data_IF_870364242693
#
_entry.id   IF_870364242693
#
_cell.length_a   1.000
_cell.length_b   1.000
_cell.length_c   1.000
_cell.angle_alpha   90.00
_cell.angle_beta   90.00
_cell.angle_gamma   90.00
#
_symmetry.space_group_name_H-M   'P 1'
#
loop_
_entity.id
_entity.type
_entity.pdbx_description
1 polymer ?
#
# COMPACT_ATOMS: atom_id res chain seq x y z
N UNK A 1 7.82 22.61 4.49
CA UNK A 1 6.14 22.91 4.28
C UNK A 1 5.67 21.80 5.60
N UNK A 2 5.37 22.51 6.86
CA UNK A 2 5.46 22.01 8.35
C UNK A 2 3.91 22.18 7.95
N UNK A 3 2.98 23.30 8.16
CA UNK A 3 1.94 23.25 8.44
C UNK A 3 0.74 22.38 8.00
N UNK A 4 0.86 21.56 6.93
CA UNK A 4 -0.11 20.07 6.53
C UNK A 4 -0.27 19.07 7.57
N UNK A 5 1.15 18.85 7.88
CA UNK A 5 1.84 17.80 8.48
C UNK A 5 1.01 17.97 10.39
N UNK A 6 1.44 18.77 10.74
CA UNK A 6 1.22 19.22 12.54
C UNK A 6 -0.63 19.69 12.17
N UNK A 7 -1.40 20.18 10.91
CA UNK A 7 -2.64 20.47 11.45
C UNK A 7 -3.36 18.67 11.12
N UNK A 8 -2.58 17.94 10.33
CA UNK A 8 -3.35 16.72 10.39
C UNK A 8 -3.21 16.20 11.85
N UNK A 9 -1.84 16.13 12.54
CA UNK A 9 -1.35 15.20 13.85
C UNK A 9 -2.59 15.76 14.23
N UNK A 10 -2.59 17.32 14.72
CA UNK A 10 -3.75 17.65 15.33
C UNK A 10 -5.26 17.22 15.89
N UNK A 11 -5.86 17.11 14.53
CA UNK A 11 -6.73 16.11 13.86
C UNK A 11 -6.90 14.57 14.05
N UNK A 12 -5.65 14.26 14.18
CA UNK A 12 -5.59 12.86 14.51
C UNK A 12 -5.92 12.50 15.92
N UNK A 13 -5.12 13.36 16.78
CA UNK A 13 -4.72 13.66 18.14
C UNK A 13 -5.87 13.76 19.23
N UNK A 14 -6.86 14.90 18.46
CA UNK A 14 -8.20 15.22 18.66
C UNK A 14 -9.44 14.38 18.91
N UNK A 15 -8.85 13.50 17.67
CA UNK A 15 -10.44 12.85 17.15
C UNK A 15 -9.83 10.79 17.49
N UNK A 16 -8.64 10.89 18.85
CA UNK A 16 -8.31 9.33 18.64
C UNK A 16 -7.55 8.23 17.81
N UNK A 17 -7.75 9.09 16.45
CA UNK A 17 -7.00 8.43 14.97
C UNK A 17 -5.12 8.96 15.57
N UNK A 18 -4.75 7.22 15.15
CA UNK A 18 -3.06 7.69 15.07
C UNK A 18 -2.94 7.48 13.31
N UNK A 19 -1.57 8.75 12.60
CA UNK A 19 -1.58 8.60 11.50
C UNK A 19 -1.33 6.98 11.82
N UNK A 20 -1.46 6.14 10.71
CA UNK A 20 -0.42 4.88 10.58
C UNK A 20 1.08 5.44 11.02
N UNK A 21 1.78 4.86 11.28
CA UNK A 21 3.23 5.40 12.15
C UNK A 21 3.98 5.67 10.50
N UNK A 22 4.79 6.98 10.57
CA UNK A 22 5.01 7.50 9.48
C UNK A 22 5.88 6.52 8.88
N UNK A 23 6.25 6.02 9.06
CA UNK A 23 7.13 4.30 8.30
C UNK A 23 6.54 3.80 7.96
N UNK A 24 5.15 3.57 7.72
CA UNK A 24 4.12 2.80 7.12
C UNK A 24 4.27 3.42 5.89
N UNK A 25 3.72 4.48 5.89
CA UNK A 25 3.38 4.80 4.14
C UNK A 25 4.82 5.56 3.69
N UNK A 26 5.83 5.74 4.88
CA UNK A 26 7.04 5.78 4.15
C UNK A 26 7.09 4.78 3.51
N UNK A 27 7.30 3.43 3.99
CA UNK A 27 7.75 2.21 3.52
C UNK A 27 7.00 1.99 2.03
N UNK A 28 5.65 2.21 2.20
CA UNK A 28 4.90 1.77 1.01
C UNK A 28 4.96 2.87 -0.22
N UNK A 29 5.68 4.45 -0.06
CA UNK A 29 5.68 5.16 -0.89
C UNK A 29 7.29 4.99 -1.48
N UNK A 30 8.25 4.51 -0.66
CA UNK A 30 9.71 4.46 -0.97
C UNK A 30 9.55 3.27 -2.11
N UNK A 31 8.89 2.09 -1.81
CA UNK A 31 8.53 1.16 -2.70
C UNK A 31 8.11 1.22 -4.04
N UNK A 32 6.97 1.93 -3.88
CA UNK A 32 6.22 2.54 -5.27
C UNK A 32 6.91 3.63 -6.17
N UNK A 33 7.94 4.14 -5.72
CA UNK A 33 8.94 4.71 -6.52
C UNK A 33 9.68 3.85 -7.04
N UNK A 34 10.55 3.46 -6.11
CA UNK A 34 11.50 2.35 -6.75
C UNK A 34 10.54 1.22 -7.79
N UNK A 35 9.48 0.60 -8.19
CA UNK A 35 8.81 0.28 -8.75
C UNK A 35 8.93 1.00 -9.78
N UNK A 36 8.22 2.21 -9.72
CA UNK A 36 7.59 2.83 -10.80
C UNK A 36 9.01 3.72 -11.75
N UNK A 37 10.28 3.72 -10.97
CA UNK A 37 11.47 3.95 -11.99
C UNK A 37 11.82 2.62 -12.97
N UNK A 38 11.80 1.74 -12.60
CA UNK A 38 11.61 0.06 -13.38
C UNK A 38 10.51 -0.02 -14.37
N UNK A 39 9.16 0.14 -13.68
CA UNK A 39 7.85 0.13 -14.73
C UNK A 39 7.98 1.29 -15.80
N UNK A 40 8.64 2.15 -15.85
CA UNK A 40 8.36 3.54 -16.63
C UNK A 40 8.71 2.92 -18.06
N UNK A 41 9.70 2.07 -17.94
CA UNK A 41 10.38 1.42 -19.45
C UNK A 41 9.16 0.60 -19.79
N UNK A 42 8.03 0.10 -19.43
CA UNK A 42 7.42 -0.36 -20.08
C UNK A 42 5.83 0.01 -19.75
N UNK A 43 5.59 1.32 -20.04
CA UNK A 43 5.43 2.34 -19.98
C UNK A 43 4.13 2.00 -18.71
N UNK A 44 4.25 1.59 -17.62
CA UNK A 44 3.72 1.08 -16.46
C UNK A 44 4.18 1.55 -15.55
N UNK A 45 3.10 1.65 -14.37
CA UNK A 45 3.21 2.01 -13.23
C UNK A 45 2.20 1.61 -11.80
N UNK A 46 2.48 1.62 -10.62
CA UNK A 46 2.29 0.78 -9.39
C UNK A 46 1.34 2.07 -8.67
N UNK A 47 -0.44 2.11 -8.25
CA UNK A 47 -0.55 3.32 -7.28
C UNK A 47 -1.04 2.51 -6.60
N UNK A 48 -1.28 2.95 -5.37
CA UNK A 48 -2.02 2.91 -4.20
C UNK A 48 -3.52 3.30 -3.88
N UNK A 49 -4.53 2.43 -3.98
CA UNK A 49 -5.68 2.97 -3.59
C UNK A 49 -6.42 2.85 -2.32
N UNK A 50 -6.72 3.65 -1.85
CA UNK A 50 -7.57 3.19 -0.46
C UNK A 50 -9.12 2.78 -0.84
N UNK A 51 -9.37 1.79 0.31
CA UNK A 51 -10.91 1.39 0.19
C UNK A 51 -11.57 1.57 1.50
N UNK A 52 -12.74 1.73 1.75
CA UNK A 52 -13.27 1.55 2.67
C UNK A 52 -13.92 0.11 2.64
N UNK A 53 -14.26 -0.51 3.58
CA UNK A 53 -14.60 -1.91 3.00
C UNK A 53 -16.16 -1.88 4.20
N UNK A 54 -16.26 -1.25 5.06
CA UNK A 54 -17.40 -0.87 5.70
C UNK A 54 -17.37 0.32 6.28
N UNK A 55 -18.16 1.74 6.11
CA UNK A 55 -18.23 3.01 6.49
C UNK A 55 -18.50 2.71 8.12
N UNK A 56 -19.56 1.47 8.18
CA UNK A 56 -19.75 1.51 9.85
C UNK A 56 -18.89 0.74 10.81
N UNK A 57 -17.51 0.37 10.13
CA UNK A 57 -16.28 -0.40 11.05
C UNK A 57 -15.26 0.46 10.49
N UNK A 58 -14.86 1.31 11.22
CA UNK A 58 -13.71 2.17 10.77
C UNK A 58 -12.32 1.31 10.84
N UNK A 59 -12.63 -0.03 11.37
CA UNK A 59 -11.02 -1.20 11.60
C UNK A 59 -11.54 -2.09 10.16
N UNK A 60 -11.64 -1.80 9.09
CA UNK A 60 -12.28 -2.44 7.68
C UNK A 60 -11.80 -1.76 6.88
N UNK A 61 -10.74 -0.91 7.16
CA UNK A 61 -10.09 0.35 6.68
C UNK A 61 -8.80 -0.60 5.48
N UNK A 62 -8.43 -0.42 4.27
CA UNK A 62 -7.56 -0.71 3.45
C UNK A 62 -7.07 -0.43 2.46
N UNK A 63 -6.35 -0.76 1.88
CA UNK A 63 -6.21 -0.59 -0.26
C UNK A 63 -5.74 -1.57 -0.39
N UNK A 64 -5.43 -1.19 -2.18
CA UNK A 64 -5.04 -1.72 -3.54
C UNK A 64 -3.59 -1.68 -3.56
N UNK A 65 -2.55 -2.30 -3.46
CA UNK A 65 -1.59 -1.85 -4.78
C UNK A 65 -1.88 -2.45 -5.74
N UNK A 66 -2.31 -1.23 -7.28
CA UNK A 66 -2.75 -1.73 -8.53
C UNK A 66 -1.53 -1.09 -9.60
N UNK A 67 -1.43 -2.21 -10.02
CA UNK A 67 -1.10 -2.05 -11.79
C UNK A 67 -1.60 -1.36 -12.98
N UNK A 68 -1.04 -0.56 -13.28
CA UNK A 68 -1.36 0.57 -14.40
C UNK A 68 -0.85 0.46 -15.66
N UNK A 69 -0.87 0.89 -17.07
CA UNK A 69 -0.55 1.06 -18.01
C UNK A 69 -0.88 2.39 -18.45
N UNK A 70 -0.10 2.40 -20.06
CA UNK A 70 0.03 3.84 -20.47
C UNK A 70 -1.08 4.32 -20.27
N UNK A 71 -1.72 5.94 -20.29
CA UNK A 71 -2.78 6.57 -19.70
C UNK A 71 -3.56 6.04 -18.36
N UNK A 72 -2.71 5.72 -17.69
CA UNK A 72 -3.32 5.17 -16.32
C UNK A 72 -4.50 4.66 -16.48
N UNK A 73 -4.70 3.66 -17.37
CA UNK A 73 -5.41 2.41 -17.68
C UNK A 73 -5.14 1.22 -16.74
N UNK A 74 -6.20 0.69 -15.68
CA UNK A 74 -6.05 -0.23 -14.92
C UNK A 74 -5.60 -1.21 -15.64
N UNK A 75 -4.48 -1.97 -14.87
CA UNK A 75 -4.61 -3.64 -15.50
C UNK A 75 -5.52 -4.33 -14.21
N UNK A 76 -4.40 -4.09 -13.20
CA UNK A 76 -5.10 -5.53 -11.74
C UNK A 76 -4.60 -5.04 -10.54
N UNK A 77 -5.45 -5.41 -9.48
CA UNK A 77 -4.56 -5.75 -8.71
C UNK A 77 -3.48 -6.57 -7.87
N UNK A 78 -2.21 -6.23 -7.71
CA UNK A 78 -1.17 -7.14 -7.18
C UNK A 78 -1.15 -7.39 -6.04
N UNK A 79 -1.99 -6.58 -4.54
CA UNK A 79 -1.56 -7.42 -3.48
C UNK A 79 -2.77 -6.18 -2.90
N UNK A 80 -3.25 -6.70 -1.38
CA UNK A 80 -4.19 -6.04 -0.90
C UNK A 80 -3.83 -6.02 0.58
N UNK A 81 -3.62 -4.43 1.02
CA UNK A 81 -3.49 -4.41 2.46
C UNK A 81 -4.71 -4.04 3.48
N UNK A 82 -5.07 -4.63 5.08
CA UNK A 82 -5.80 -3.96 5.46
C UNK A 82 -5.28 -3.72 7.04
N UNK A 83 -5.67 -2.80 7.55
CA UNK A 83 -5.54 -2.03 8.88
C UNK A 83 -6.03 -3.17 9.72
N UNK A 84 -5.91 -3.62 10.65
CA UNK A 84 -6.57 -4.40 11.85
C UNK A 84 -6.56 -4.00 13.21
N UNK A 85 -6.89 -2.19 13.04
CA UNK A 85 -7.11 -1.46 14.20
C UNK A 85 -7.89 -0.11 13.59
N UNK A 86 -8.71 0.15 14.57
CA UNK A 86 -9.54 1.23 14.76
C UNK A 86 -8.80 2.86 13.60
N UNK A 87 -7.88 2.75 14.55
CA UNK A 87 -6.38 3.86 14.39
C UNK A 87 -5.82 3.60 12.77
N UNK A 88 -6.03 2.71 12.07
CA UNK A 88 -5.03 2.70 10.75
C UNK A 88 -3.54 2.74 11.42
N UNK A 89 -3.50 1.98 12.11
CA UNK A 89 -1.92 1.46 12.93
C UNK A 89 -1.93 -0.01 12.68
N UNK A 90 -0.11 -0.54 12.54
CA UNK A 90 -0.29 -1.89 12.81
C UNK A 90 -1.07 -2.74 13.66
N UNK A 91 -1.42 -3.65 13.78
CA UNK A 91 -1.11 -4.37 12.73
C UNK A 91 -1.34 -4.20 11.16
N UNK A 92 -0.60 -4.33 10.10
CA UNK A 92 -0.76 -4.47 8.96
C UNK A 92 -1.51 -5.69 7.88
N UNK A 93 -2.13 -6.19 7.37
CA UNK A 93 -2.32 -7.30 6.80
C UNK A 93 -2.20 -7.07 5.52
N UNK A 94 -0.76 -7.43 5.03
CA UNK A 94 -0.61 -7.52 3.18
C UNK A 94 -0.90 -9.00 3.19
N UNK A 95 -1.54 -9.21 2.11
CA UNK A 95 -2.26 -10.23 1.41
C UNK A 95 -2.39 -10.04 -0.42
N UNK A 96 -1.20 -11.25 -0.83
CA UNK A 96 -0.84 -11.38 -2.62
C UNK A 96 -1.03 -12.81 -2.53
N UNK A 97 -1.16 -13.49 -3.80
CA UNK A 97 -0.99 -14.74 -4.46
C UNK A 97 -1.42 -15.99 -2.82
N UNK A 98 -2.18 -15.49 -2.42
CA UNK A 98 -2.61 -16.66 -1.09
C UNK A 98 -1.92 -16.53 -0.29
N UNK A 99 -1.15 -15.86 0.15
CA UNK A 99 -0.16 -15.34 1.06
C UNK A 99 -0.67 -13.98 1.60
N UNK A 100 -0.44 -14.44 3.34
CA UNK A 100 -0.79 -13.26 3.99
C UNK A 100 0.55 -12.93 5.03
N UNK A 101 0.78 -11.63 4.85
CA UNK A 101 1.47 -11.20 5.92
C UNK A 101 1.04 -10.49 7.29
N UNK A 102 1.21 -10.76 8.37
CA UNK A 102 0.81 -9.93 9.61
C UNK A 102 2.43 -8.87 10.09
N UNK A 103 2.35 -7.52 9.43
CA UNK A 103 3.24 -6.62 9.39
C UNK A 103 2.79 -5.88 10.98
N UNK A 104 3.90 -6.28 11.87
CA UNK A 104 3.69 -5.34 13.19
C UNK A 104 4.21 -3.90 13.06
N UNK A 105 5.26 -3.92 12.42
CA UNK A 105 6.86 -3.10 12.19
C UNK A 105 7.12 -2.59 10.91
N UNK A 106 8.01 -1.92 10.35
CA UNK A 106 8.27 -1.40 9.18
C UNK A 106 9.03 -2.48 8.74
N UNK A 107 9.75 -3.56 9.40
CA UNK A 107 10.95 -4.44 9.00
C UNK A 107 10.07 -5.31 7.99
N UNK A 108 8.61 -5.68 9.04
CA UNK A 108 7.95 -6.54 8.44
C UNK A 108 7.35 -5.81 7.74
N UNK A 109 6.85 -4.85 7.04
CA UNK A 109 6.16 -4.63 6.00
C UNK A 109 7.31 -4.40 4.37
N UNK A 110 8.66 -3.98 4.88
CA UNK A 110 9.60 -4.02 3.78
C UNK A 110 10.15 -5.64 3.62
N UNK A 111 10.10 -6.80 4.21
CA UNK A 111 9.85 -8.41 4.22
C UNK A 111 8.76 -8.66 3.30
N UNK A 112 7.56 -8.30 3.41
CA UNK A 112 6.51 -8.37 3.06
C UNK A 112 6.19 -7.97 1.10
N UNK A 113 6.97 -6.70 1.22
CA UNK A 113 6.73 -5.95 -0.52
C UNK A 113 8.07 -6.48 -0.69
N UNK A 114 9.46 -7.41 -0.68
CA UNK A 114 10.68 -8.28 -1.04
C UNK A 114 9.73 -9.14 -1.85
N UNK A 115 8.71 -9.76 -1.03
CA UNK A 115 8.50 -11.18 -0.61
C UNK A 115 6.91 -10.81 -1.75
N UNK A 116 6.69 -9.67 -2.40
CA UNK A 116 5.44 -9.36 -3.59
C UNK A 116 6.35 -8.98 -4.77
N UNK A 117 7.89 -8.62 -4.73
CA UNK A 117 8.61 -8.26 -6.11
C UNK A 117 8.79 -9.50 -6.43
N UNK A 118 9.72 -10.27 -5.65
CA UNK A 118 9.76 -11.84 -6.12
C UNK A 118 9.38 -12.81 -6.32
N UNK A 119 7.47 -12.37 -5.84
CA UNK A 119 6.34 -13.31 -6.02
C UNK A 119 6.39 -12.80 -7.50
N UNK A 120 5.81 -14.23 -8.69
CA UNK A 120 5.51 -14.77 -9.78
C UNK A 120 4.32 -13.48 -10.53
N UNK A 121 3.69 -12.19 -9.72
CA UNK A 121 2.63 -11.70 -9.29
C UNK A 121 3.12 -10.40 -10.88
N UNK A 122 4.10 -9.50 -10.40
CA UNK A 122 4.85 -8.51 -11.36
C UNK A 122 5.02 -9.49 -12.83
N UNK A 123 6.02 -10.54 -12.66
CA UNK A 123 6.09 -10.91 -13.52
C UNK A 123 5.26 -11.47 -14.42
N UNK A 124 4.23 -12.15 -14.11
CA UNK A 124 3.10 -12.76 -14.67
C UNK A 124 2.34 -11.38 -15.82
N UNK A 125 2.06 -10.18 -15.11
CA UNK A 125 1.65 -9.46 -15.85
C UNK A 125 2.27 -8.40 -16.61
N UNK A 126 3.79 -8.41 -16.55
CA UNK A 126 5.22 -7.61 -17.58
C UNK A 126 5.59 -8.98 -18.79
N UNK A 127 4.91 -9.68 -18.22
CA UNK A 127 5.30 -10.66 -19.94
C UNK A 127 4.15 -10.94 -20.55
N UNK A 128 2.83 -10.75 -20.06
CA UNK A 128 1.39 -10.59 -20.91
C UNK A 128 1.42 -9.47 -21.91
N UNK A 129 1.86 -7.95 -21.57
CA UNK A 129 2.21 -7.42 -22.12
C UNK A 129 3.09 -7.16 -23.81
N UNK A 130 3.70 -8.12 -23.76
CA UNK A 130 4.79 -8.33 -24.99
C UNK A 130 3.86 -9.21 -26.07
#
# INVERSE_FOLDING_TARGET
MPNYYEKLLDIVNKDGYRLPEGGVFRALEEFKTQCNQVLAYKHMSIHFRHFIRDEANPNDDGGYIALHGLGNIFITNIAMWTYDHAYHTFPIALRFEGQKFICNTQEDMEIALNALIDSKVLDRYLNIME
#
